data_IF_560157415823
#
_entry.id   IF_560157415823
#
_cell.length_a   1.000
_cell.length_b   1.000
_cell.length_c   1.000
_cell.angle_alpha   90.00
_cell.angle_beta   90.00
_cell.angle_gamma   90.00
#
_symmetry.space_group_name_H-M   'P 1'
#
loop_
_entity.id
_entity.type
_entity.pdbx_description
1 polymer ?
#
# COMPACT_ATOMS: atom_id res chain seq x y z
N UNK A 1 -12.05 12.49 -6.66
CA UNK A 1 -10.96 11.91 -7.44
C UNK A 1 -10.23 10.98 -6.59
N UNK A 2 -10.73 9.64 -6.70
CA UNK A 2 -10.08 8.69 -5.84
C UNK A 2 -8.34 8.77 -5.85
N UNK A 3 -7.63 8.91 -4.80
CA UNK A 3 -6.31 8.81 -4.83
C UNK A 3 -6.03 7.11 -4.96
N UNK A 4 -5.03 6.93 -5.59
CA UNK A 4 -4.18 5.92 -6.08
C UNK A 4 -2.66 5.64 -6.03
N UNK A 5 -2.49 5.49 -4.77
CA UNK A 5 -1.10 5.29 -3.83
C UNK A 5 -0.19 3.70 -4.53
N UNK A 6 1.09 4.10 -5.58
CA UNK A 6 1.92 3.32 -5.59
C UNK A 6 2.83 3.23 -4.74
N UNK A 7 3.13 2.05 -4.37
CA UNK A 7 4.12 1.97 -2.89
C UNK A 7 5.51 1.37 -4.10
N UNK A 8 6.49 2.37 -3.81
CA UNK A 8 7.68 2.28 -4.47
C UNK A 8 8.71 2.28 -3.50
N UNK A 9 10.05 1.82 -3.34
CA UNK A 9 11.58 2.55 -2.60
C UNK A 9 11.99 3.04 -3.85
N UNK A 10 12.83 4.40 -3.37
CA UNK A 10 13.21 5.11 -4.23
C UNK A 10 14.46 5.12 -4.64
N UNK A 11 14.88 3.84 -4.28
CA UNK A 11 16.28 3.08 -4.89
C UNK A 11 16.15 2.16 -5.65
N UNK A 12 14.55 1.78 -5.92
CA UNK A 12 14.72 0.64 -6.61
C UNK A 12 14.66 0.40 -8.04
N UNK A 13 14.95 -0.37 -8.81
CA UNK A 13 15.09 -0.16 -10.37
C UNK A 13 13.94 -0.36 -10.87
N UNK A 14 13.14 -0.43 -10.18
CA UNK A 14 11.54 -0.12 -10.74
C UNK A 14 10.76 1.01 -10.62
N UNK A 15 11.17 1.96 -10.21
CA UNK A 15 10.95 2.98 -9.80
C UNK A 15 10.65 4.12 -10.64
N UNK A 16 11.34 3.94 -11.81
CA UNK A 16 11.02 4.30 -13.22
C UNK A 16 9.86 4.26 -13.84
N UNK A 17 9.71 2.74 -14.06
CA UNK A 17 8.70 2.04 -14.50
C UNK A 17 7.51 2.80 -13.42
N UNK A 18 7.40 2.72 -12.65
CA UNK A 18 6.38 3.13 -11.54
C UNK A 18 5.96 4.61 -11.57
N UNK A 19 7.36 5.25 -11.97
CA UNK A 19 7.10 6.75 -13.01
C UNK A 19 6.64 7.01 -13.54
N UNK A 20 6.97 6.29 -14.68
CA UNK A 20 6.00 6.32 -16.08
C UNK A 20 4.38 5.67 -15.87
N UNK A 21 4.11 4.82 -15.09
CA UNK A 21 2.94 4.01 -14.71
C UNK A 21 2.09 5.66 -14.34
N UNK A 22 2.42 5.62 -13.39
CA UNK A 22 1.85 7.44 -12.70
C UNK A 22 1.45 8.19 -13.46
N UNK A 23 2.61 8.33 -14.49
CA UNK A 23 2.51 9.82 -15.87
C UNK A 23 1.30 9.12 -16.70
N UNK A 24 1.23 7.85 -16.96
CA UNK A 24 0.37 7.41 -18.46
C UNK A 24 -1.13 7.16 -17.60
N UNK A 25 -0.91 6.66 -16.24
CA UNK A 25 -2.34 6.32 -15.51
C UNK A 25 -3.00 7.90 -15.40
N UNK A 26 -2.24 8.48 -15.10
CA UNK A 26 -3.22 10.48 -14.79
C UNK A 26 -3.81 10.79 -16.52
N UNK A 27 -3.02 10.74 -17.22
CA UNK A 27 -3.41 10.73 -18.60
C UNK A 27 -4.68 10.39 -19.18
N UNK A 28 -4.56 8.83 -18.37
CA UNK A 28 -5.34 7.98 -19.26
C UNK A 28 -6.99 7.61 -18.52
N UNK A 29 -6.71 8.52 -16.81
CA UNK A 29 -8.10 8.22 -16.12
C UNK A 29 -8.35 9.60 -15.91
N UNK A 30 -7.67 10.79 -16.35
CA UNK A 30 -7.95 12.03 -15.86
C UNK A 30 -9.38 12.43 -15.74
N UNK A 31 -9.35 13.14 -14.06
CA UNK A 31 -10.41 13.45 -13.96
C UNK A 31 -11.30 12.51 -13.05
N UNK A 32 -11.24 10.85 -13.13
CA UNK A 32 -11.64 10.24 -12.50
C UNK A 32 -10.89 9.58 -11.17
N UNK A 33 -9.49 9.49 -11.81
CA UNK A 33 -8.37 8.77 -10.66
C UNK A 33 -6.95 10.14 -10.69
N UNK A 34 -6.18 10.26 -9.27
CA UNK A 34 -4.81 10.63 -8.99
C UNK A 34 -3.79 9.64 -8.67
N UNK A 35 -2.85 9.44 -10.15
CA UNK A 35 -2.07 8.42 -9.23
C UNK A 35 -0.62 9.00 -8.96
N UNK A 36 -0.53 8.71 -7.75
CA UNK A 36 1.08 9.09 -6.68
C UNK A 36 1.98 8.13 -6.31
N UNK A 37 3.21 8.01 -6.27
CA UNK A 37 3.99 7.61 -5.63
C UNK A 37 4.19 7.75 -4.45
N UNK A 38 4.04 6.57 -3.51
CA UNK A 38 4.43 6.83 -2.27
C UNK A 38 6.22 6.32 -1.81
N UNK A 39 6.62 6.90 -1.13
CA UNK A 39 7.94 6.56 -1.00
C UNK A 39 8.13 5.68 0.07
N UNK A 40 8.13 4.10 -0.16
CA UNK A 40 8.44 3.07 0.65
C UNK A 40 9.30 3.19 1.56
N UNK A 41 8.83 2.73 2.99
CA UNK A 41 9.49 2.62 4.32
C UNK A 41 10.75 1.69 4.17
N UNK A 42 11.88 1.75 3.22
CA UNK A 42 13.02 0.55 3.40
C UNK A 42 13.58 0.57 5.56
N UNK A 43 14.30 -0.70 5.34
CA UNK A 43 14.60 -0.43 7.12
C UNK A 43 16.45 0.22 7.31
N UNK A 44 16.20 0.69 6.21
CA UNK A 44 17.73 1.92 5.85
C UNK A 44 17.01 3.40 6.21
N UNK A 45 15.77 3.33 6.18
CA UNK A 45 14.65 4.79 6.69
C UNK A 45 15.56 5.10 7.53
N UNK A 46 15.88 6.50 7.86
CA UNK A 46 16.25 6.95 9.39
C UNK A 46 15.35 6.89 10.10
N UNK A 47 13.64 7.42 10.10
CA UNK A 47 12.84 6.97 11.24
C UNK A 47 12.77 5.51 11.15
N UNK A 48 13.03 4.27 10.74
CA UNK A 48 12.61 2.97 10.60
C UNK A 48 12.10 2.73 12.15
N UNK A 49 13.27 2.55 13.17
CA UNK A 49 13.15 2.09 14.37
C UNK A 49 12.26 2.94 15.35
N UNK A 50 12.16 4.79 14.96
CA UNK A 50 11.35 4.84 15.42
C UNK A 50 9.73 4.74 15.37
N UNK A 51 9.26 4.24 13.91
CA UNK A 51 8.23 3.99 13.50
C UNK A 51 7.98 2.84 14.04
N UNK A 52 8.57 1.60 13.56
CA UNK A 52 8.21 0.80 14.16
C UNK A 52 8.06 0.35 15.65
N UNK A 53 8.52 0.76 16.28
CA UNK A 53 8.58 0.93 17.73
C UNK A 53 7.12 1.56 18.08
N UNK A 54 6.72 3.05 17.63
CA UNK A 54 5.07 3.52 17.80
C UNK A 54 3.86 2.90 17.11
N UNK A 55 4.84 1.86 15.89
CA UNK A 55 3.22 1.82 15.18
C UNK A 55 2.88 -0.19 15.12
N UNK A 56 4.43 -0.94 15.62
CA UNK A 56 4.23 -2.69 15.47
C UNK A 56 4.62 -3.06 16.96
N UNK A 57 3.22 -3.19 17.40
CA UNK A 57 3.96 -3.95 18.45
C UNK A 57 3.80 -5.52 18.84
N UNK A 58 5.01 -5.69 18.63
CA UNK A 58 5.75 -7.08 18.20
C UNK A 58 5.01 -8.17 20.08
N UNK A 59 4.81 -7.64 21.01
CA UNK A 59 4.52 -8.04 22.20
C UNK A 59 3.06 -8.75 22.17
N UNK A 60 2.17 -8.18 21.35
CA UNK A 60 0.96 -8.21 21.12
C UNK A 60 0.96 -9.48 19.89
N UNK A 61 1.85 -9.52 18.90
CA UNK A 61 1.71 -10.60 17.97
C UNK A 61 2.32 -11.91 18.70
N UNK A 62 3.04 -11.77 19.42
CA UNK A 62 3.93 -13.14 20.05
C UNK A 62 2.70 -14.25 20.74
N UNK A 63 1.63 -13.08 21.38
CA UNK A 63 0.35 -13.76 22.45
C UNK A 63 -0.83 -14.17 21.18
N UNK A 64 -0.80 -13.83 20.18
CA UNK A 64 -2.00 -14.00 18.98
C UNK A 64 -2.00 -15.50 18.67
N UNK A 65 -3.12 -15.79 18.46
CA UNK A 65 -3.19 -17.60 17.77
C UNK A 65 -2.32 -17.80 16.41
N UNK A 66 -2.22 -16.26 15.36
CA UNK A 66 -1.46 -16.74 14.42
C UNK A 66 -0.39 -16.83 14.80
N UNK A 67 0.42 -16.25 15.51
CA UNK A 67 1.77 -16.80 15.93
C UNK A 67 2.08 -17.61 16.46
N UNK A 68 1.17 -18.41 17.05
CA UNK A 68 0.91 -20.02 17.81
C UNK A 68 0.53 -21.08 16.71
N UNK A 69 0.07 -20.12 15.62
CA UNK A 69 -0.22 -21.73 14.36
C UNK A 69 1.03 -22.14 13.74
N UNK A 70 1.08 -23.08 12.82
CA UNK A 70 1.78 -24.00 12.05
C UNK A 70 2.12 -23.05 10.89
N UNK A 71 1.89 -21.65 11.09
CA UNK A 71 2.62 -20.82 9.99
C UNK A 71 2.90 -19.62 10.58
N UNK A 72 3.07 -19.35 11.58
CA UNK A 72 3.60 -18.38 12.45
C UNK A 72 4.71 -18.26 12.54
N UNK A 73 4.94 -16.89 11.64
CA UNK A 73 6.40 -16.06 11.84
C UNK A 73 6.63 -15.28 11.82
N UNK A 74 7.88 -14.64 12.67
CA UNK A 74 7.80 -12.94 12.68
C UNK A 74 7.94 -12.28 11.19
N UNK A 75 7.57 -11.11 11.30
CA UNK A 75 8.19 -10.29 9.85
C UNK A 75 9.38 -10.08 9.95
N UNK A 76 10.12 -10.24 8.33
CA UNK A 76 11.51 -9.67 8.46
C UNK A 76 11.46 -8.56 8.80
N UNK A 77 12.85 -7.70 8.65
CA UNK A 77 12.88 -6.79 8.12
C UNK A 77 11.98 -5.48 6.96
N UNK A 78 12.17 -6.28 5.81
CA UNK A 78 11.82 -5.66 4.90
C UNK A 78 10.13 -6.23 4.68
N UNK A 79 9.83 -6.70 5.27
CA UNK A 79 8.35 -7.22 5.49
C UNK A 79 7.59 -6.18 6.86
N UNK A 80 8.92 -5.80 7.44
CA UNK A 80 7.99 -4.51 8.18
C UNK A 80 7.99 -3.18 7.55
N UNK A 81 9.19 -3.11 6.55
CA UNK A 81 9.02 -1.99 5.69
C UNK A 81 7.60 -1.63 4.93
N UNK A 82 7.78 -2.92 4.54
CA UNK A 82 6.15 -3.02 3.88
C UNK A 82 5.08 -2.50 4.87
N UNK A 83 5.04 -3.42 5.66
CA UNK A 83 3.44 -3.05 6.66
C UNK A 83 3.58 -1.85 7.12
N UNK A 84 4.96 -0.97 7.63
CA UNK A 84 4.73 0.37 8.01
C UNK A 84 4.46 1.26 6.47
N UNK A 85 4.60 0.83 5.59
CA UNK A 85 4.45 1.91 4.02
C UNK A 85 2.63 1.50 4.04
N UNK A 86 2.36 0.66 3.92
CA UNK A 86 0.81 0.48 4.24
C UNK A 86 0.22 0.83 5.46
N UNK A 87 0.56 0.82 6.18
CA UNK A 87 -0.21 1.52 7.48
C UNK A 87 0.06 3.23 7.65
N UNK A 88 0.94 3.63 6.85
CA UNK A 88 1.00 4.77 6.89
C UNK A 88 0.19 5.65 5.98
N UNK A 89 -0.45 4.72 4.80
CA UNK A 89 -1.28 5.30 3.73
C UNK A 89 -2.71 5.35 4.38
N UNK A 90 -2.73 3.54 5.35
CA UNK A 90 -4.45 3.71 5.65
C UNK A 90 -4.82 4.70 6.91
N UNK A 91 -3.82 5.64 7.51
CA UNK A 91 -3.47 6.80 8.50
C UNK A 91 -4.09 7.98 7.60
N UNK A 92 -3.56 7.75 6.12
CA UNK A 92 -3.62 9.13 5.37
C UNK A 92 -4.91 8.71 4.50
N UNK A 93 -5.77 7.74 4.67
CA UNK A 93 -7.28 7.44 3.94
C UNK A 93 -7.77 7.66 5.32
N UNK A 94 -7.90 7.44 6.47
CA UNK A 94 -8.72 8.01 7.86
C UNK A 94 -8.36 9.37 7.82
N UNK A 95 -7.32 9.95 7.40
CA UNK A 95 -7.23 11.25 7.70
C UNK A 95 -7.86 12.04 6.78
N UNK A 96 -8.22 11.94 5.49
CA UNK A 96 -8.38 12.48 4.30
C UNK A 96 -10.50 12.07 4.60
N UNK A 97 -10.69 10.91 5.13
CA UNK A 97 -11.90 10.72 5.25
C UNK A 97 -12.59 10.20 3.79
N UNK A 98 -12.08 9.62 3.08
CA UNK A 98 -11.85 9.27 1.32
C UNK A 98 -11.31 7.81 1.48
N UNK A 99 -12.08 6.91 0.12
CA UNK A 99 -11.29 5.86 -0.35
C UNK A 99 -10.14 6.01 -0.81
N UNK A 100 -9.10 5.56 -1.00
CA UNK A 100 -7.86 5.08 -1.14
C UNK A 100 -7.27 3.70 -1.94
N UNK A 101 -7.01 3.97 -3.06
CA UNK A 101 -6.29 2.31 -3.93
C UNK A 101 -5.00 2.51 -3.53
N UNK A 102 -4.55 1.29 -3.22
CA UNK A 102 -2.97 1.07 -2.29
C UNK A 102 -2.49 0.46 -3.16
N UNK A 103 -1.25 0.34 -4.35
CA UNK A 103 -0.49 -0.93 -5.20
C UNK A 103 0.84 -1.11 -4.95
N UNK A 104 1.55 -2.02 -5.15
CA UNK A 104 2.79 -2.27 -4.84
C UNK A 104 3.36 -1.97 -6.33
N UNK A 105 4.83 -1.91 -6.50
CA UNK A 105 5.26 -1.35 -7.75
C UNK A 105 5.64 -2.41 -8.64
N UNK A 106 4.92 -3.58 -8.02
CA UNK A 106 4.86 -4.51 -9.31
C UNK A 106 3.64 -4.73 -10.18
N UNK A 107 3.08 -3.58 -9.94
CA UNK A 107 1.28 -3.73 -10.23
C UNK A 107 1.39 -3.72 -12.14
N UNK A 108 0.65 -4.02 -12.53
CA UNK A 108 0.10 -4.64 -13.37
C UNK A 108 -1.46 -3.93 -14.14
N UNK A 109 -1.86 -2.58 -14.62
CA UNK A 109 -3.35 -2.12 -14.17
C UNK A 109 -4.10 -2.84 -15.93
N UNK A 110 -4.52 -4.02 -15.91
CA UNK A 110 -5.63 -4.26 -16.39
C UNK A 110 -6.63 -3.32 -17.56
N UNK A 111 -7.18 -3.52 -18.35
CA UNK A 111 -8.17 -2.81 -18.92
C UNK A 111 -9.52 -2.06 -18.08
N UNK A 112 -9.50 -3.38 -17.61
CA UNK A 112 -10.99 -3.17 -16.81
C UNK A 112 -10.46 -2.73 -15.31
N UNK A 113 -9.48 -1.47 -15.31
CA UNK A 113 -9.17 -1.70 -13.48
C UNK A 113 -10.28 -0.51 -13.23
N UNK A 114 -11.06 0.13 -13.90
CA UNK A 114 -11.69 1.10 -13.97
C UNK A 114 -12.81 0.80 -13.16
N UNK A 115 -13.18 0.07 -14.32
CA UNK A 115 -14.85 -1.09 -13.79
C UNK A 115 -14.66 -1.38 -12.55
N UNK A 116 -13.17 -2.26 -12.11
CA UNK A 116 -13.05 -3.18 -10.66
C UNK A 116 -13.41 -2.17 -9.80
N UNK A 117 -12.57 -0.76 -9.98
CA UNK A 117 -12.64 0.54 -9.07
C UNK A 117 -14.13 0.50 -8.53
N UNK A 118 -14.65 1.15 -9.72
CA UNK A 118 -16.45 1.41 -9.51
C UNK A 118 -17.27 0.02 -9.12
N UNK A 119 -17.19 -1.16 -8.94
CA UNK A 119 -17.60 -1.98 -8.15
C UNK A 119 -17.32 -2.07 -6.90
N UNK A 120 -15.59 -1.79 -6.65
CA UNK A 120 -15.58 -1.67 -5.21
C UNK A 120 -16.20 -0.47 -4.34
N UNK A 121 -16.13 0.81 -5.14
CA UNK A 121 -16.94 2.04 -4.72
C UNK A 121 -17.94 1.42 -4.43
N UNK A 122 -18.98 0.48 -5.03
CA UNK A 122 -20.35 0.37 -5.10
C UNK A 122 -20.69 -0.97 -3.98
N UNK A 123 -19.67 -1.15 -3.51
CA UNK A 123 -19.59 -2.52 -2.39
C UNK A 123 -20.04 -2.23 -0.94
N UNK A 124 -20.56 -3.40 -0.24
CA UNK A 124 -20.79 -2.89 0.86
C UNK A 124 -19.76 -2.82 1.89
N UNK A 125 -18.44 -3.00 1.48
CA UNK A 125 -17.17 -3.49 2.36
C UNK A 125 -16.35 -1.98 2.13
N UNK A 126 -15.95 -1.76 3.89
CA UNK A 126 -14.72 -0.80 3.92
C UNK A 126 -13.35 -1.03 3.64
N UNK A 127 -13.74 -2.64 3.22
CA UNK A 127 -11.73 -3.03 2.57
C UNK A 127 -12.41 -3.75 1.61
N UNK A 128 -11.89 -3.44 0.40
CA UNK A 128 -11.31 -4.63 -0.69
C UNK A 128 -9.89 -4.79 -0.70
N UNK A 129 -9.52 -6.07 -0.57
CA UNK A 129 -7.97 -6.90 -1.15
C UNK A 129 -8.08 -6.83 -2.74
N UNK A 130 -7.40 -6.50 -3.77
CA UNK A 130 -7.12 -6.86 -4.89
C UNK A 130 -6.72 -7.92 -4.95
N UNK A 131 -7.00 -9.11 -5.85
CA UNK A 131 -5.95 -10.22 -5.72
C UNK A 131 -5.52 -10.06 -8.26
N UNK A 132 -4.11 -10.20 -7.54
CA UNK A 132 -4.08 -10.81 -8.97
C UNK A 132 -2.44 -11.11 -9.77
#
# INVERSE_FOLDING_TARGET
>A
MIGVYIISLKESQRRLDTEKLVLESNEKFKGRCVFQIFDAISPKHQDFEKLLQKLYDAQSLLQSDWYHSYVGAGLTLPELGCYLSHYLLWKECVKLNQPVVILEDDVTLESNFMQALEDCLKSPFDFVRLYG
#
